data_IF_356062511806
#
_entry.id   IF_356062511806
#
_cell.length_a   1.000
_cell.length_b   1.000
_cell.length_c   1.000
_cell.angle_alpha   90.00
_cell.angle_beta   90.00
_cell.angle_gamma   90.00
#
_symmetry.space_group_name_H-M   'P 1'
#
loop_
_entity.id
_entity.type
_entity.pdbx_description
1 polymer ?
#
# COMPACT_ATOMS: atom_id res chain seq x y z
N UNK A 1 -18.43 -4.40 22.95
CA UNK A 1 -18.62 -4.94 21.64
C UNK A 1 -18.23 -7.06 22.82
N UNK A 2 -18.99 -8.04 22.13
CA UNK A 2 -18.35 -9.56 23.16
C UNK A 2 -17.72 -10.07 21.58
N UNK A 3 -16.91 -11.21 22.05
CA UNK A 3 -16.16 -11.65 21.12
C UNK A 3 -16.61 -11.98 19.66
N UNK A 4 -18.49 -12.69 19.89
CA UNK A 4 -18.83 -13.20 18.88
C UNK A 4 -19.39 -12.02 17.11
N UNK A 5 -20.01 -10.86 18.10
CA UNK A 5 -20.13 -9.99 17.65
C UNK A 5 -18.98 -8.97 16.91
N UNK A 6 -17.78 -8.99 17.41
CA UNK A 6 -16.44 -9.07 16.71
C UNK A 6 -15.97 -9.51 15.38
N UNK A 7 -15.91 -10.92 15.94
CA UNK A 7 -15.56 -12.05 14.77
C UNK A 7 -16.79 -11.48 13.65
N UNK A 8 -18.44 -11.95 13.99
CA UNK A 8 -19.07 -11.75 12.78
C UNK A 8 -18.63 -10.53 11.90
N UNK A 9 -18.38 -9.39 12.64
CA UNK A 9 -18.10 -7.70 11.92
C UNK A 9 -17.29 -7.93 10.67
N UNK A 10 -16.23 -9.23 11.71
CA UNK A 10 -15.00 -9.38 10.31
C UNK A 10 -15.51 -10.07 9.24
N UNK A 11 -16.33 -11.38 9.23
CA UNK A 11 -16.95 -11.93 8.57
C UNK A 11 -17.92 -11.53 7.22
N UNK A 12 -18.66 -10.21 8.32
CA UNK A 12 -19.66 -9.49 7.17
C UNK A 12 -18.86 -8.63 6.63
N UNK A 13 -17.83 -8.48 6.77
CA UNK A 13 -17.07 -6.90 6.13
C UNK A 13 -17.08 -6.93 4.14
N UNK A 14 -17.51 -6.26 3.39
CA UNK A 14 -17.48 -5.84 2.64
C UNK A 14 -16.48 -5.54 1.67
N UNK A 15 -15.74 -5.98 0.68
CA UNK A 15 -14.69 -5.58 -0.08
C UNK A 15 -15.51 -4.20 -0.86
N UNK A 16 -14.74 -3.26 -0.71
CA UNK A 16 -14.55 -2.06 -2.02
C UNK A 16 -14.68 -2.73 -3.37
N UNK A 17 -15.78 -2.95 -4.09
CA UNK A 17 -15.33 -3.06 -5.47
C UNK A 17 -14.77 -2.06 -6.57
N UNK A 18 -14.52 -2.13 -7.51
CA UNK A 18 -12.98 -1.73 -8.42
C UNK A 18 -14.00 -0.64 -9.08
N UNK A 19 -15.60 -0.72 -9.43
CA UNK A 19 -16.38 0.16 -10.08
C UNK A 19 -16.36 1.65 -9.26
N UNK A 20 -15.55 1.78 -8.17
CA UNK A 20 -15.06 2.98 -6.86
C UNK A 20 -14.57 3.70 -7.36
N UNK A 21 -13.08 2.95 -8.43
CA UNK A 21 -11.75 3.61 -8.33
C UNK A 21 -11.87 3.85 -9.96
N UNK A 22 -13.26 4.50 -10.53
CA UNK A 22 -13.38 5.25 -11.81
C UNK A 22 -11.76 6.51 -11.57
N UNK A 23 -12.40 6.84 -13.30
CA UNK A 23 -11.82 8.09 -13.55
C UNK A 23 -11.86 9.32 -12.78
N UNK A 24 -13.29 9.70 -12.26
CA UNK A 24 -13.17 10.69 -11.52
C UNK A 24 -12.53 10.55 -10.13
N UNK A 25 -12.85 9.47 -9.72
CA UNK A 25 -11.90 8.77 -7.92
C UNK A 25 -10.25 9.38 -7.89
N UNK A 26 -9.86 9.45 -9.52
CA UNK A 26 -8.73 9.83 -9.48
C UNK A 26 -8.30 11.00 -9.95
N UNK A 27 -9.27 11.73 -10.53
CA UNK A 27 -9.07 12.87 -11.12
C UNK A 27 -10.29 14.20 -10.64
N UNK A 28 -10.85 13.60 -9.78
CA UNK A 28 -11.68 14.37 -9.49
C UNK A 28 -11.75 15.29 -8.29
N UNK A 29 -12.65 16.29 -8.38
CA UNK A 29 -12.56 17.47 -7.14
C UNK A 29 -12.82 17.31 -5.59
N UNK A 30 -13.28 15.74 -5.62
CA UNK A 30 -14.03 15.65 -4.23
C UNK A 30 -13.31 15.95 -3.42
N UNK A 31 -11.90 15.63 -3.05
CA UNK A 31 -10.72 15.57 -2.54
C UNK A 31 -10.65 17.31 -2.27
N UNK A 32 -9.84 17.20 -1.04
CA UNK A 32 -9.26 18.37 -0.78
C UNK A 32 -8.73 18.91 -2.10
N UNK A 33 -8.36 20.69 -2.27
CA UNK A 33 -8.08 20.93 -3.46
C UNK A 33 -6.19 20.82 -3.54
N UNK A 34 -5.79 20.62 -4.92
CA UNK A 34 -4.89 20.05 -5.15
C UNK A 34 -4.36 18.38 -4.69
N UNK A 35 -5.39 17.33 -4.44
CA UNK A 35 -4.94 16.21 -3.94
C UNK A 35 -5.50 15.12 -4.98
N UNK A 36 -5.86 15.02 -6.35
CA UNK A 36 -5.85 14.45 -7.10
C UNK A 36 -4.44 13.58 -7.77
N UNK A 37 -4.72 12.68 -8.65
CA UNK A 37 -3.40 11.43 -8.68
C UNK A 37 -2.93 12.34 -10.07
N UNK A 38 -3.26 13.47 -10.40
CA UNK A 38 -2.64 13.81 -11.64
C UNK A 38 -1.03 13.63 -11.07
N UNK A 39 0.09 13.60 -12.46
CA UNK A 39 1.65 13.78 -12.22
C UNK A 39 2.28 14.67 -11.34
N UNK A 40 2.12 16.02 -11.87
CA UNK A 40 2.61 17.30 -11.34
C UNK A 40 1.77 17.40 -9.89
N UNK A 41 0.53 17.39 -9.63
CA UNK A 41 0.12 17.38 -8.12
C UNK A 41 0.87 16.37 -7.29
N UNK A 42 1.26 15.26 -7.84
CA UNK A 42 1.89 14.23 -7.11
C UNK A 42 3.19 14.40 -7.10
N UNK A 43 3.56 14.69 -8.27
CA UNK A 43 5.57 15.55 -7.58
C UNK A 43 5.36 15.82 -6.17
N UNK A 44 4.26 17.21 -6.36
CA UNK A 44 4.38 17.89 -5.11
C UNK A 44 4.43 17.20 -3.79
N UNK A 45 3.22 16.60 -3.48
CA UNK A 45 2.89 15.74 -2.75
C UNK A 45 3.96 14.22 -2.12
N UNK A 46 4.34 13.74 -3.60
CA UNK A 46 5.38 13.04 -3.40
C UNK A 46 7.14 13.46 -2.42
N UNK A 47 6.93 14.82 -3.48
CA UNK A 47 8.17 15.63 -2.65
C UNK A 47 9.43 14.54 -2.70
N UNK A 48 9.90 13.92 -0.83
CA UNK A 48 11.06 13.45 -1.05
C UNK A 48 10.89 11.57 -1.19
N UNK A 49 10.07 11.42 -1.44
CA UNK A 49 10.07 10.05 -1.45
C UNK A 49 10.38 9.03 -2.06
N UNK A 50 10.11 9.58 -3.90
CA UNK A 50 10.93 8.69 -4.56
C UNK A 50 12.30 8.79 -4.34
N UNK A 51 13.15 10.08 -3.76
CA UNK A 51 14.48 9.82 -3.61
C UNK A 51 14.96 9.18 -2.07
N UNK A 52 13.98 9.16 -1.19
CA UNK A 52 13.97 8.47 -0.26
C UNK A 52 14.03 6.74 -0.69
N UNK A 53 13.26 5.82 -1.31
CA UNK A 53 12.89 4.68 -1.83
C UNK A 53 14.29 4.68 -2.63
N UNK A 54 14.71 5.28 -3.36
CA UNK A 54 15.82 5.01 -4.66
C UNK A 54 17.11 4.73 -2.95
N UNK A 55 17.31 5.84 -2.58
CA UNK A 55 18.51 5.87 -1.73
C UNK A 55 18.39 5.12 -0.15
N UNK A 56 17.43 4.86 0.33
CA UNK A 56 17.60 3.96 1.52
C UNK A 56 17.43 2.49 1.36
N UNK A 57 16.26 1.96 0.22
CA UNK A 57 16.42 0.74 -0.25
C UNK A 57 17.42 0.33 -1.15
N UNK A 58 17.72 1.32 -2.22
CA UNK A 58 18.84 1.09 -3.46
C UNK A 58 18.33 -0.07 -4.43
N UNK A 59 17.38 -0.24 -4.29
CA UNK A 59 16.26 -1.37 -4.88
C UNK A 59 16.58 -1.91 -6.13
N UNK A 60 17.05 -2.75 -7.05
CA UNK A 60 17.12 -2.95 -8.13
C UNK A 60 15.66 -3.37 -8.98
N UNK A 61 14.56 -3.66 -8.09
CA UNK A 61 13.12 -4.27 -9.31
C UNK A 61 12.17 -3.81 -7.91
N UNK A 62 11.37 -2.51 -8.16
CA UNK A 62 10.33 -2.29 -7.03
C UNK A 62 8.82 -2.84 -7.76
N UNK A 63 8.11 -3.40 -6.91
CA UNK A 63 6.63 -3.50 -6.77
C UNK A 63 5.49 -2.55 -5.91
N UNK A 64 4.98 -1.69 -7.19
CA UNK A 64 4.20 -1.18 -6.29
C UNK A 64 2.54 -1.14 -6.10
N UNK A 65 2.03 -1.52 -5.02
CA UNK A 65 0.57 -2.24 -5.26
C UNK A 65 -0.30 -1.12 -4.99
N UNK A 66 -1.38 -1.53 -5.40
CA UNK A 66 -2.08 -0.07 -5.19
C UNK A 66 -1.60 1.11 -6.15
N UNK A 67 -1.58 0.90 -7.15
CA UNK A 67 -0.21 2.09 -8.12
C UNK A 67 -1.15 3.10 -8.27
N UNK A 68 -2.52 2.90 -7.97
CA UNK A 68 -3.49 4.17 -9.01
C UNK A 68 -2.47 4.08 -10.41
N UNK A 69 -3.09 5.51 -11.26
CA UNK A 69 -2.54 6.22 -12.60
C UNK A 69 -0.97 6.14 -12.56
N UNK A 70 -0.17 5.32 -11.37
CA UNK A 70 1.52 5.39 -11.22
C UNK A 70 2.41 6.62 -11.10
N UNK A 71 1.66 7.41 -10.65
CA UNK A 71 2.60 8.70 -10.37
C UNK A 71 3.66 8.55 -9.80
N UNK A 72 3.93 7.55 -8.63
CA UNK A 72 5.44 7.34 -7.65
C UNK A 72 5.78 6.90 -8.44
N UNK A 73 5.13 5.44 -9.81
CA UNK A 73 6.17 4.92 -10.68
C UNK A 73 6.53 5.71 -11.69
N UNK A 74 6.09 6.25 -12.04
CA UNK A 74 6.44 7.84 -13.04
C UNK A 74 8.08 8.32 -12.14
N UNK A 75 7.64 8.66 -11.05
CA UNK A 75 8.79 9.33 -10.57
C UNK A 75 9.98 8.53 -10.09
N UNK A 76 9.64 7.29 -9.76
CA UNK A 76 10.78 6.19 -9.70
C UNK A 76 11.40 5.96 -10.84
N UNK A 77 10.92 6.33 -11.86
CA UNK A 77 10.98 5.36 -13.39
C UNK A 77 12.49 7.13 -13.73
N UNK A 78 11.84 7.77 -13.57
CA UNK A 78 13.13 9.01 -13.82
C UNK A 78 14.36 9.16 -13.03
N UNK A 79 14.00 8.07 -11.62
CA UNK A 79 15.14 8.11 -11.26
C UNK A 79 16.16 7.00 -11.62
N UNK A 80 15.67 6.13 -13.08
CA UNK A 80 16.20 5.28 -13.09
C UNK A 80 15.69 3.89 -12.31
N UNK A 81 14.88 4.06 -11.69
CA UNK A 81 14.80 2.67 -10.48
C UNK A 81 13.58 1.94 -11.97
N UNK A 82 13.80 0.65 -12.13
CA UNK A 82 12.99 -0.66 -12.38
C UNK A 82 11.74 -0.67 -11.52
N UNK A 83 10.44 -0.25 -11.91
CA UNK A 83 9.59 -0.29 -10.88
C UNK A 83 7.94 -0.74 -12.03
N UNK A 84 7.13 -1.67 -11.09
CA UNK A 84 6.30 -2.45 -11.76
C UNK A 84 4.74 -1.88 -10.72
N UNK A 85 3.88 -2.26 -10.65
CA UNK A 85 2.85 -1.62 -10.59
C UNK A 85 1.45 -2.90 -10.64
N UNK A 86 0.74 -3.28 -9.58
CA UNK A 86 -0.43 -3.53 -9.79
C UNK A 86 -1.83 -2.46 -9.32
N UNK A 87 -2.91 -1.97 -10.12
CA UNK A 87 -3.64 -1.84 -9.48
C UNK A 87 -5.48 -2.05 -9.71
N UNK A 88 -6.05 -2.30 -9.03
CA UNK A 88 -7.29 -3.02 -8.87
C UNK A 88 -8.19 -2.28 -9.87
N UNK A 89 -7.99 -1.46 -9.98
CA UNK A 89 -8.92 -0.51 -11.11
C UNK A 89 -8.78 -0.54 -12.70
N UNK A 90 -9.09 -0.73 -13.88
CA UNK A 90 -8.55 -0.35 -15.23
C UNK A 90 -8.14 1.00 -15.68
N UNK A 91 -9.05 2.28 -14.98
CA UNK A 91 -8.98 3.18 -14.89
C UNK A 91 -7.54 3.41 -14.87
N UNK A 92 -6.71 3.07 -13.46
CA UNK A 92 -5.74 3.63 -13.28
C UNK A 92 -5.01 3.38 -14.12
N UNK A 93 -4.35 2.52 -14.99
CA UNK A 93 -3.91 2.17 -16.27
C UNK A 93 -4.19 3.21 -17.54
N UNK A 94 -5.23 3.19 -17.39
CA UNK A 94 -6.05 4.18 -18.23
C UNK A 94 -5.14 5.63 -18.61
N UNK A 95 -5.29 6.25 -17.06
CA UNK A 95 -4.83 7.26 -16.84
C UNK A 95 -3.10 7.76 -16.79
N UNK A 96 -2.52 6.19 -16.46
CA UNK A 96 -1.21 6.24 -16.61
C UNK A 96 -0.45 6.90 -17.44
N UNK A 97 0.97 7.45 -17.47
CA UNK A 97 1.05 8.27 -18.87
C UNK A 97 2.34 6.79 -19.20
N UNK A 98 2.49 7.50 -20.35
CA UNK A 98 3.13 6.22 -21.53
C UNK A 98 4.42 5.35 -21.15
N UNK A 99 5.10 6.39 -20.12
CA UNK A 99 6.44 5.30 -19.50
C UNK A 99 6.21 4.78 -18.70
N UNK A 100 5.12 4.48 -17.86
CA UNK A 100 4.78 3.41 -16.64
C UNK A 100 3.32 2.61 -17.44
N UNK A 101 2.61 3.56 -17.98
CA UNK A 101 1.24 2.68 -18.57
C UNK A 101 1.02 0.59 -18.88
N UNK A 102 1.96 0.26 -19.73
CA UNK A 102 2.53 -1.11 -19.72
C UNK A 102 3.75 -1.94 -18.93
N UNK A 103 3.44 -0.90 -18.02
CA UNK A 103 4.37 -1.90 -16.51
C UNK A 103 2.63 -2.04 -15.26
N UNK A 104 1.90 -1.37 -15.37
CA UNK A 104 0.57 -1.84 -14.46
C UNK A 104 -0.04 -2.74 -14.84
N UNK A 105 -0.42 -3.66 -14.00
CA UNK A 105 -1.20 -5.17 -14.03
C UNK A 105 -2.56 -4.86 -13.31
N UNK A 106 -3.53 -4.94 -14.58
CA UNK A 106 -4.37 -4.58 -13.19
C UNK A 106 -5.29 -6.46 -12.54
N UNK A 107 -5.65 -5.79 -11.69
CA UNK A 107 -5.80 -7.12 -10.73
C UNK A 107 -6.10 -6.50 -8.84
N UNK A 108 -6.17 -8.00 -8.45
CA UNK A 108 -6.23 -7.84 -7.18
C UNK A 108 -5.07 -8.11 -6.49
N UNK A 109 -4.28 -7.26 -5.16
CA UNK A 109 -2.78 -7.14 -4.54
C UNK A 109 -3.15 -8.33 -3.72
N UNK A 110 -4.04 -9.04 -3.03
CA UNK A 110 -4.22 -9.93 -2.76
C UNK A 110 -4.05 -11.28 -3.55
N UNK A 111 -3.99 -11.26 -4.73
CA UNK A 111 -3.61 -12.52 -5.88
C UNK A 111 -2.42 -13.28 -5.94
N UNK A 112 -2.55 -14.53 -5.01
CA UNK A 112 -1.54 -15.05 -4.88
C UNK A 112 -0.20 -15.48 -6.59
N UNK A 113 -1.64 -15.26 -7.75
CA UNK A 113 -0.46 -15.66 -8.77
C UNK A 113 -0.42 -14.74 -9.69
N UNK A 114 -0.81 -13.24 -9.45
CA UNK A 114 -0.42 -12.26 -10.30
C UNK A 114 0.93 -11.50 -10.58
N UNK A 115 2.04 -11.61 -9.60
CA UNK A 115 3.63 -11.98 -9.72
C UNK A 115 4.09 -13.06 -9.22
N UNK A 116 5.65 -13.36 -9.88
CA UNK A 116 5.86 -14.62 -9.03
C UNK A 116 6.36 -14.10 -7.72
N UNK A 117 6.99 -14.96 -6.58
CA UNK A 117 7.39 -15.07 -5.59
C UNK A 117 9.12 -14.72 -5.61
N UNK A 118 9.45 -13.63 -4.60
CA UNK A 118 10.66 -13.21 -4.84
C UNK A 118 11.11 -12.49 -5.74
N UNK A 119 10.21 -12.02 -6.98
CA UNK A 119 10.94 -11.52 -8.19
C UNK A 119 11.19 -10.25 -7.60
N UNK A 120 10.36 -9.28 -6.31
CA UNK A 120 11.38 -7.68 -6.12
C UNK A 120 11.97 -7.90 -4.87
N UNK A 121 13.00 -7.15 -4.83
CA UNK A 121 14.25 -6.67 -3.38
C UNK A 121 13.48 -5.55 -2.70
N UNK A 122 12.43 -5.00 -3.07
CA UNK A 122 11.43 -3.86 -2.77
C UNK A 122 9.95 -4.16 -3.41
N UNK A 123 8.98 -4.15 -1.89
CA UNK A 123 7.59 -4.07 -2.48
C UNK A 123 7.15 -3.16 -1.92
N UNK A 124 6.25 -2.03 -2.52
CA UNK A 124 5.69 -0.68 -1.62
C UNK A 124 3.95 -1.19 -1.61
N UNK A 125 3.29 -0.99 -0.80
CA UNK A 125 2.02 -0.38 -0.44
C UNK A 125 1.89 0.41 0.41
N UNK A 126 1.03 1.68 -0.40
CA UNK A 126 0.91 3.04 -0.02
C UNK A 126 -0.66 3.47 0.26
N UNK A 127 -0.92 3.72 1.25
CA UNK A 127 -2.45 3.82 1.33
C UNK A 127 -3.72 3.02 0.60
N UNK A 128 -3.53 1.70 1.19
CA UNK A 128 -3.94 0.49 0.32
C UNK A 128 -4.86 -0.16 1.29
N UNK A 129 -4.15 -0.64 1.75
CA UNK A 129 -4.68 -1.05 3.21
C UNK A 129 -5.84 -1.16 3.82
N UNK A 130 -6.36 0.00 4.41
CA UNK A 130 -7.70 0.59 4.79
C UNK A 130 -8.76 0.83 3.61
N UNK A 131 -8.35 0.08 2.34
CA UNK A 131 -9.43 0.11 1.65
C UNK A 131 -9.92 -1.33 1.64
N UNK A 132 -9.34 -2.48 2.24
CA UNK A 132 -9.29 -3.48 2.25
C UNK A 132 -10.43 -4.18 3.52
N UNK A 133 -11.05 -5.15 3.44
CA UNK A 133 -11.57 -5.96 4.78
C UNK A 133 -10.12 -6.35 4.98
N UNK A 134 -10.34 -6.99 6.64
CA UNK A 134 -9.68 -7.44 7.51
C UNK A 134 -8.91 -8.71 6.62
N UNK A 135 -9.83 -9.56 6.15
CA UNK A 135 -9.39 -10.90 5.94
C UNK A 135 -8.54 -10.48 4.34
N UNK A 136 -8.89 -9.61 3.82
CA UNK A 136 -8.04 -9.07 2.49
C UNK A 136 -6.92 -8.63 2.69
N UNK A 137 -6.80 -7.54 3.77
CA UNK A 137 -5.64 -7.17 4.52
C UNK A 137 -4.51 -8.24 4.99
N UNK A 138 -4.76 -9.67 5.59
CA UNK A 138 -4.22 -10.42 5.78
C UNK A 138 -4.10 -11.33 4.30
N UNK A 139 -4.26 -11.66 3.80
CA UNK A 139 -3.75 -12.14 2.41
C UNK A 139 -3.23 -11.11 1.74
N UNK A 140 -3.76 -9.66 1.15
CA UNK A 140 -2.27 -9.20 1.12
C UNK A 140 -1.09 -8.67 1.47
N UNK A 141 -0.59 -9.08 3.04
CA UNK A 141 0.26 -9.30 3.85
C UNK A 141 0.95 -10.38 3.37
N UNK A 142 0.36 -11.85 3.07
CA UNK A 142 0.86 -12.74 2.78
C UNK A 142 1.81 -12.66 1.64
N UNK A 143 0.74 -12.02 0.48
CA UNK A 143 1.21 -12.24 -0.68
C UNK A 143 2.56 -10.97 -0.80
N UNK A 144 2.92 -10.01 -0.22
CA UNK A 144 3.47 -8.98 -0.49
C UNK A 144 4.67 -9.76 0.55
N UNK A 145 4.77 -10.73 1.32
CA UNK A 145 6.33 -11.27 1.90
C UNK A 145 6.66 -12.39 0.91
N UNK A 146 5.73 -13.11 -0.03
CA UNK A 146 5.59 -13.85 -1.05
C UNK A 146 6.86 -13.34 -2.30
N UNK A 147 5.96 -12.21 -2.42
CA UNK A 147 6.98 -11.38 -3.64
C UNK A 147 8.23 -10.79 -3.25
N UNK A 148 7.88 -10.06 -2.39
CA UNK A 148 9.19 -9.89 -1.63
C UNK A 148 10.55 -10.70 -1.55
N UNK A 149 11.74 -10.40 -2.13
CA UNK A 149 12.87 -11.15 -1.41
C UNK A 149 13.90 -10.28 -0.54
N UNK A 150 13.49 -9.34 -0.43
CA UNK A 150 13.77 -8.07 0.94
C UNK A 150 13.26 -7.35 1.47
N UNK A 151 12.94 -6.29 1.52
CA UNK A 151 12.26 -5.31 1.55
C UNK A 151 10.39 -5.20 1.36
N UNK A 152 10.02 -4.48 2.48
CA UNK A 152 8.33 -4.39 2.44
C UNK A 152 8.20 -2.60 3.01
N UNK A 153 7.75 -1.87 2.01
CA UNK A 153 7.56 -0.44 2.41
C UNK A 153 5.84 -0.22 2.21
N UNK A 154 5.43 0.13 3.22
CA UNK A 154 3.61 -0.03 3.95
C UNK A 154 4.06 1.57 4.48
N UNK A 155 2.66 2.41 4.17
CA UNK A 155 1.99 3.14 4.44
C UNK A 155 0.75 2.79 4.69
N UNK A 156 0.04 3.82 5.42
CA UNK A 156 -1.43 3.46 5.63
C UNK A 156 -1.86 4.01 7.25
N UNK A 157 -3.19 4.79 7.10
CA UNK A 157 -4.12 5.09 8.54
C UNK A 157 -3.86 3.97 9.39
N UNK A 158 -3.16 4.21 10.42
CA UNK A 158 -3.12 3.76 11.74
C UNK A 158 -4.21 4.45 12.88
N UNK A 159 -5.24 3.37 13.56
CA UNK A 159 -5.90 3.53 14.56
C UNK A 159 -5.30 4.99 15.77
N UNK A 160 -6.19 6.06 15.91
CA UNK A 160 -5.41 7.09 16.47
C UNK A 160 -5.32 6.56 18.33
N UNK A 161 -6.18 5.81 18.83
CA UNK A 161 -5.87 4.70 19.61
C UNK A 161 -5.28 3.58 19.69
N UNK A 162 -4.23 3.80 20.40
CA UNK A 162 -3.54 2.36 20.28
C UNK A 162 -3.38 1.42 21.01
N UNK A 163 -4.53 1.49 21.90
CA UNK A 163 -5.42 0.04 22.44
C UNK A 163 -6.24 -0.38 21.80
N UNK A 164 -6.80 0.04 20.61
CA UNK A 164 -7.85 -0.85 19.60
C UNK A 164 -7.04 -0.93 18.60
N UNK A 165 -7.12 -2.30 18.39
CA UNK A 165 -6.29 -3.30 17.48
C UNK A 165 -7.06 -3.04 15.80
N UNK A 166 -8.62 -2.56 16.03
CA UNK A 166 -8.99 -2.76 15.18
C UNK A 166 -10.34 -1.94 14.97
N UNK A 167 -10.72 -1.15 13.98
CA UNK A 167 -12.07 -0.37 13.77
C UNK A 167 -12.41 -0.83 12.17
N UNK A 168 -13.62 -0.96 12.03
CA UNK A 168 -14.38 -1.17 10.24
C UNK A 168 -15.07 0.07 10.39
N UNK A 169 -14.65 1.11 10.96
CA UNK A 169 -15.48 2.70 10.60
C UNK A 169 -14.58 3.37 10.11
N UNK A 170 -14.34 4.71 9.02
CA UNK A 170 -13.84 5.55 8.54
C UNK A 170 -14.27 7.11 9.24
N UNK A 171 -15.32 6.79 10.31
CA UNK A 171 -15.76 7.94 10.52
C UNK A 171 -14.70 9.03 10.70
N UNK A 172 -13.59 9.03 10.46
CA UNK A 172 -11.99 9.69 11.07
C UNK A 172 -11.80 10.52 9.83
N UNK A 173 -12.22 9.92 8.50
CA UNK A 173 -11.92 10.06 6.95
C UNK A 173 -13.01 10.84 6.03
N UNK A 174 -12.62 11.33 5.40
CA UNK A 174 -13.48 11.91 4.16
C UNK A 174 -13.34 10.92 2.91
N UNK A 175 -12.56 9.94 2.97
CA UNK A 175 -12.59 8.84 1.65
C UNK A 175 -13.99 7.86 2.32
N UNK A 176 -14.67 7.53 2.14
CA UNK A 176 -15.66 6.27 1.73
C UNK A 176 -15.44 5.36 1.63
N UNK A 177 -14.53 4.86 1.24
CA UNK A 177 -13.66 3.26 0.30
C UNK A 177 -12.66 3.04 1.71
N UNK A 178 -12.46 3.67 2.82
CA UNK A 178 -11.70 3.68 3.94
C UNK A 178 -12.57 2.31 4.81
N UNK A 179 -12.39 1.44 5.36
CA UNK A 179 -12.80 0.54 5.47
C UNK A 179 -12.58 -0.40 6.85
N UNK A 180 -11.35 -0.30 6.95
CA UNK A 180 -10.58 -0.96 7.98
C UNK A 180 -9.54 -0.05 8.69
N UNK A 181 -9.40 0.23 9.78
CA UNK A 181 -8.45 1.12 10.44
C UNK A 181 -7.80 0.09 11.52
N UNK A 182 -6.21 -0.15 10.86
CA UNK A 182 -5.15 -1.12 12.21
C UNK A 182 -4.99 -0.27 12.68
N UNK A 183 -4.75 -1.24 14.38
CA UNK A 183 -3.01 -1.10 14.60
C UNK A 183 -1.94 -0.84 14.31
N UNK A 184 -0.90 -0.06 14.14
CA UNK A 184 0.49 -0.02 13.50
C UNK A 184 1.10 -1.58 14.28
N UNK A 185 0.87 -1.74 15.68
CA UNK A 185 1.84 -3.24 16.38
C UNK A 185 0.92 -4.28 15.30
N UNK A 186 -1.00 -4.35 15.80
CA UNK A 186 -1.40 -5.42 14.82
C UNK A 186 -1.35 -5.76 13.21
N UNK A 187 -1.22 -4.89 12.66
CA UNK A 187 -0.31 -4.95 11.20
C UNK A 187 1.75 -5.19 10.94
N UNK A 188 2.02 -5.20 11.76
CA UNK A 188 3.47 -5.37 12.37
C UNK A 188 3.19 -6.89 12.92
N UNK A 189 2.32 -7.28 13.38
CA UNK A 189 2.30 -8.43 13.82
C UNK A 189 2.24 -9.85 12.85
N UNK A 190 1.26 -9.73 12.23
CA UNK A 190 1.22 -10.20 10.90
C UNK A 190 2.13 -10.32 9.91
N UNK A 191 2.91 -9.22 9.67
CA UNK A 191 4.15 -9.74 8.82
C UNK A 191 5.37 -10.51 9.41
N UNK A 192 5.45 -10.34 10.53
CA UNK A 192 6.17 -10.90 11.66
C UNK A 192 5.95 -12.64 11.25
N UNK A 193 4.31 -12.56 11.52
CA UNK A 193 3.81 -14.29 11.49
C UNK A 193 3.99 -14.42 9.95
N UNK A 194 3.94 -13.91 9.19
CA UNK A 194 4.39 -13.97 7.90
C UNK A 194 6.33 -14.43 7.48
N UNK A 195 6.73 -13.91 8.75
CA UNK A 195 8.75 -14.44 8.59
C UNK A 195 9.39 -13.24 7.94
N UNK A 196 8.58 -12.03 8.62
CA UNK A 196 9.74 -10.63 8.58
C UNK A 196 9.89 -10.40 9.26
N UNK A 197 10.80 -9.31 9.74
CA UNK A 197 11.45 -8.36 10.61
C UNK A 197 10.99 -7.05 10.51
N UNK A 198 10.76 -6.14 11.55
CA UNK A 198 10.97 -5.02 11.77
C UNK A 198 12.23 -4.18 11.58
N UNK A 199 12.06 -3.00 10.80
CA UNK A 199 12.91 -2.31 10.55
C UNK A 199 13.13 -0.89 11.07
N UNK A 200 13.02 -0.23 12.58
CA UNK A 200 12.81 0.72 12.87
C UNK A 200 13.53 1.90 12.88
N UNK A 201 14.82 0.97 11.76
CA UNK A 201 15.64 2.60 11.23
C UNK A 201 15.73 3.08 10.18
N UNK A 202 15.11 2.10 8.98
CA UNK A 202 14.46 2.80 7.97
C UNK A 202 12.97 3.54 8.16
N UNK A 203 12.32 2.57 8.84
CA UNK A 203 10.49 3.35 9.48
C UNK A 203 11.26 5.26 9.67
N UNK A 204 12.01 5.82 10.48
CA UNK A 204 12.40 6.54 10.92
C UNK A 204 12.73 7.53 9.62
N UNK A 205 13.68 6.83 9.16
CA UNK A 205 14.54 7.57 7.31
C UNK A 205 13.43 8.00 6.86
N UNK A 206 12.51 7.41 6.39
CA UNK A 206 11.59 7.12 5.57
C UNK A 206 9.78 7.54 6.05
N UNK A 207 10.27 8.26 7.00
CA UNK A 207 8.90 9.22 7.92
C UNK A 207 9.37 10.43 7.36
N UNK A 208 9.81 10.83 7.46
CA UNK A 208 10.32 12.06 6.98
C UNK A 208 9.37 13.53 7.35
N UNK A 209 8.12 12.97 7.16
CA UNK A 209 7.04 14.07 7.26
C UNK A 209 6.60 13.82 8.92
N UNK A 210 6.93 12.91 9.77
CA UNK A 210 6.52 12.61 10.94
C UNK A 210 5.37 12.48 11.15
N UNK A 211 4.37 11.98 10.59
CA UNK A 211 3.14 11.67 10.00
C UNK A 211 2.98 10.12 10.99
N UNK A 212 4.01 9.22 11.30
CA UNK A 212 3.50 7.54 12.43
C UNK A 212 3.25 7.06 11.41
N UNK A 213 3.03 7.09 10.29
CA UNK A 213 2.38 6.41 9.51
C UNK A 213 3.09 5.07 8.22
N UNK A 214 4.38 5.13 8.68
CA UNK A 214 5.41 4.42 7.80
C UNK A 214 5.29 3.18 8.72
N UNK A 215 5.19 1.83 8.32
CA UNK A 215 5.97 0.29 8.45
C UNK A 215 6.91 0.00 7.74
N UNK A 216 8.27 -0.44 7.91
CA UNK A 216 9.34 -1.09 6.92
C UNK A 216 9.50 -2.15 7.51
N UNK A 217 9.64 -3.23 6.66
CA UNK A 217 9.71 -4.75 7.21
C UNK A 217 11.06 -5.31 5.90
N UNK A 218 11.54 -6.46 6.73
CA UNK A 218 12.85 -6.78 5.85
C UNK A 218 12.38 -8.38 6.47
N UNK A 219 12.04 -9.02 4.87
CA UNK A 219 12.09 -10.50 5.02
C UNK A 219 12.84 -11.20 6.00
N UNK A 220 13.03 -12.36 6.64
CA UNK A 220 13.71 -13.29 6.88
C UNK A 220 13.99 -14.24 6.35
N UNK A 221 15.61 -14.34 5.87
CA UNK A 221 15.88 -15.33 4.94
C UNK A 221 15.59 -17.10 5.39
N UNK A 222 14.69 -17.62 5.15
CA UNK A 222 14.17 -18.70 5.35
C UNK A 222 15.42 -19.76 6.16
N UNK A 223 15.52 -20.47 7.45
CA UNK A 223 16.40 -20.88 7.70
C UNK A 223 16.43 -22.37 7.01
N UNK A 224 17.77 -22.86 6.70
CA UNK A 224 17.31 -23.96 5.63
C UNK A 224 17.27 -25.05 6.57
#
# INVERSE_FOLDING_TARGET
MNITEFEQRILDQKPVESGHYDSEYFTGDWRAEGNNYNLETRRQIEAKNPFLIRDVFQPKKVLDLGCGPGALMHLLWELGVNVEGIDFAESSRQLATPQVRDRITVGYVGDLGIKPANAYDLVICREVLEHLTVLQVKQTVANMVRMTSKFIYVTTRFHPNPSNLLDFTTQFDVDPTHITLLNKDMLRLMFVLEGCRSRPDLEARMDWGNKGRVLVLEKIASQP
#
